data_IF_605383121202
#
_entry.id   IF_605383121202
#
_cell.length_a   1.000
_cell.length_b   1.000
_cell.length_c   1.000
_cell.angle_alpha   90.00
_cell.angle_beta   90.00
_cell.angle_gamma   90.00
#
_symmetry.space_group_name_H-M   'P 1'
#
loop_
_entity.id
_entity.type
_entity.pdbx_description
1 polymer ?
#
# COMPACT_ATOMS: atom_id res chain seq x y z
N UNK A 1 -8.98 36.11 -23.40
CA UNK A 1 -8.83 35.70 -24.70
C UNK A 1 -7.16 35.01 -24.77
N UNK A 2 -6.65 35.22 -24.63
CA UNK A 2 -5.05 35.61 -24.43
C UNK A 2 -5.28 34.14 -23.05
N UNK A 3 -5.76 34.48 -21.82
CA UNK A 3 -5.51 33.47 -20.79
C UNK A 3 -6.39 32.24 -20.95
N UNK A 4 -7.31 32.55 -21.98
CA UNK A 4 -7.89 30.84 -22.17
C UNK A 4 -7.03 29.85 -23.36
N UNK A 5 -6.28 30.80 -24.37
CA UNK A 5 -5.37 30.23 -25.03
C UNK A 5 -4.32 29.62 -24.39
N UNK A 6 -3.94 30.16 -23.14
CA UNK A 6 -3.16 29.49 -22.25
C UNK A 6 -2.96 28.25 -21.53
N UNK A 7 -4.71 28.16 -21.22
CA UNK A 7 -5.53 26.93 -20.62
C UNK A 7 -5.26 26.14 -21.61
N UNK A 8 -6.10 26.30 -23.19
CA UNK A 8 -6.46 25.27 -23.79
C UNK A 8 -4.86 24.89 -24.49
N UNK A 9 -4.07 25.22 -24.44
CA UNK A 9 -2.37 24.64 -24.81
C UNK A 9 -1.46 23.31 -23.71
N UNK A 10 -2.26 23.10 -22.40
CA UNK A 10 -1.78 22.43 -21.48
C UNK A 10 -1.84 21.17 -21.79
N UNK A 11 -1.19 20.36 -22.66
CA UNK A 11 -0.98 19.02 -22.18
C UNK A 11 -0.51 18.14 -20.82
N UNK A 12 -1.67 18.02 -20.23
CA UNK A 12 -1.65 17.38 -18.55
C UNK A 12 -0.37 17.25 -18.18
N UNK A 13 0.59 17.67 -17.60
CA UNK A 13 1.29 18.24 -17.19
C UNK A 13 2.08 16.89 -16.03
N UNK A 14 1.35 15.31 -15.88
CA UNK A 14 1.20 14.36 -15.39
C UNK A 14 2.87 13.53 -16.11
N UNK A 15 4.17 13.29 -15.62
CA UNK A 15 4.81 12.43 -16.17
C UNK A 15 5.78 11.27 -15.23
N UNK A 16 5.26 10.50 -15.35
CA UNK A 16 5.43 8.90 -15.26
C UNK A 16 6.26 8.39 -16.13
N UNK A 17 7.43 7.14 -16.05
CA UNK A 17 8.13 6.16 -16.24
C UNK A 17 8.60 5.40 -15.28
N UNK A 18 8.17 4.64 -15.18
CA UNK A 18 8.59 3.37 -14.36
C UNK A 18 10.28 3.26 -14.28
N UNK A 19 10.89 3.09 -13.09
CA UNK A 19 12.24 3.04 -12.81
C UNK A 19 12.56 1.79 -13.41
N UNK A 20 12.61 1.32 -14.29
CA UNK A 20 13.12 -0.33 -14.68
C UNK A 20 14.66 -0.53 -14.59
N UNK A 21 15.37 0.70 -14.98
CA UNK A 21 16.89 0.64 -14.71
C UNK A 21 17.34 1.18 -13.59
N UNK A 22 16.71 1.25 -12.55
CA UNK A 22 17.16 1.54 -11.46
C UNK A 22 16.92 0.38 -10.54
N UNK A 23 15.27 -0.68 -10.72
CA UNK A 23 15.02 -1.71 -10.70
C UNK A 23 16.24 -3.00 -11.02
N UNK A 24 16.25 -2.78 -11.47
CA UNK A 24 17.48 -3.92 -12.34
C UNK A 24 18.71 -3.51 -11.58
N UNK A 25 19.34 -2.28 -11.82
CA UNK A 25 20.42 -2.20 -10.71
C UNK A 25 20.67 -2.75 -9.55
N UNK A 26 19.42 -2.44 -8.84
CA UNK A 26 19.08 -2.57 -7.36
C UNK A 26 19.42 -4.33 -7.39
N UNK A 27 18.57 -5.34 -7.86
CA UNK A 27 18.58 -6.04 -8.06
C UNK A 27 19.82 -7.12 -8.35
N UNK A 28 20.38 -6.51 -9.15
CA UNK A 28 22.00 -6.86 -9.83
C UNK A 28 22.88 -6.67 -8.35
N UNK A 29 22.99 -5.52 -7.59
CA UNK A 29 23.97 -5.22 -6.72
C UNK A 29 23.40 -5.45 -5.73
N UNK A 30 22.19 -5.84 -5.19
CA UNK A 30 21.57 -6.78 -3.96
C UNK A 30 21.98 -8.30 -3.66
N UNK A 31 22.81 -8.86 -5.13
CA UNK A 31 22.73 -10.09 -5.30
C UNK A 31 21.49 -11.07 -5.57
N UNK A 32 20.23 -10.54 -6.07
CA UNK A 32 19.30 -10.89 -6.12
C UNK A 32 19.44 -12.83 -6.87
N UNK A 33 19.84 -13.06 -7.88
CA UNK A 33 19.94 -14.16 -8.68
C UNK A 33 20.75 -15.14 -7.52
N UNK A 34 21.42 -14.79 -6.97
CA UNK A 34 21.68 -16.00 -5.87
C UNK A 34 21.22 -16.77 -5.00
N UNK A 35 20.04 -14.95 -4.42
CA UNK A 35 18.82 -15.45 -3.75
C UNK A 35 17.80 -15.98 -4.41
N UNK A 36 17.80 -15.69 -5.34
CA UNK A 36 16.62 -16.60 -5.82
C UNK A 36 17.15 -17.94 -6.24
N UNK A 37 18.42 -18.21 -6.59
CA UNK A 37 19.09 -19.80 -6.65
C UNK A 37 18.81 -20.11 -5.71
N UNK A 38 18.70 -19.92 -4.32
CA UNK A 38 18.87 -20.39 -2.82
C UNK A 38 17.47 -20.71 -2.09
N UNK A 39 16.30 -20.47 -3.48
CA UNK A 39 15.30 -21.08 -2.35
C UNK A 39 14.42 -21.91 -3.80
N UNK A 40 14.62 -23.35 -3.69
CA UNK A 40 13.90 -23.82 -4.91
C UNK A 40 12.56 -23.43 -6.00
N UNK A 41 12.11 -22.93 -4.73
CA UNK A 41 10.35 -22.14 -5.74
C UNK A 41 10.81 -21.08 -6.63
N UNK A 42 12.17 -20.55 -6.14
CA UNK A 42 12.63 -19.09 -6.89
C UNK A 42 13.49 -19.31 -7.99
N UNK A 43 13.97 -20.36 -8.21
CA UNK A 43 15.00 -20.72 -9.22
C UNK A 43 14.45 -20.22 -10.69
N UNK A 44 13.38 -19.98 -11.09
CA UNK A 44 12.80 -19.48 -12.50
C UNK A 44 12.52 -17.93 -12.47
N UNK A 45 12.61 -17.41 -11.30
CA UNK A 45 12.89 -16.14 -11.06
C UNK A 45 14.15 -15.26 -11.12
N UNK A 46 15.17 -15.28 -12.09
CA UNK A 46 15.83 -14.85 -12.44
C UNK A 46 15.92 -13.10 -12.21
N UNK A 47 16.57 -12.46 -12.28
CA UNK A 47 16.51 -11.21 -12.40
C UNK A 47 16.25 -10.36 -14.00
N UNK A 48 16.51 -11.14 -14.88
CA UNK A 48 15.97 -11.03 -16.13
C UNK A 48 14.22 -11.21 -16.10
N UNK A 49 13.83 -12.63 -15.54
CA UNK A 49 12.54 -12.38 -15.99
C UNK A 49 12.13 -12.12 -14.68
N UNK A 50 12.13 -11.50 -13.83
CA UNK A 50 12.00 -10.51 -13.15
C UNK A 50 11.39 -8.93 -13.55
N UNK A 51 12.76 -8.88 -14.21
CA UNK A 51 12.11 -7.33 -15.01
C UNK A 51 11.50 -7.38 -16.20
N UNK A 52 11.14 -8.58 -16.78
CA UNK A 52 10.39 -8.62 -18.03
C UNK A 52 8.97 -8.47 -17.63
N UNK A 53 8.84 -9.62 -16.71
CA UNK A 53 7.33 -8.92 -15.94
C UNK A 53 6.75 -8.11 -15.51
N UNK A 54 7.65 -7.05 -14.45
CA UNK A 54 8.09 -5.52 -13.94
C UNK A 54 7.75 -5.01 -15.61
N UNK A 55 8.47 -5.13 -16.26
CA UNK A 55 8.53 -3.43 -17.59
C UNK A 55 6.66 -4.09 -18.30
N UNK A 56 5.71 -5.44 -17.93
CA UNK A 56 4.51 -5.58 -18.56
C UNK A 56 3.61 -4.81 -17.40
N UNK A 57 3.81 -5.22 -16.04
CA UNK A 57 2.77 -4.37 -15.33
C UNK A 57 3.57 -2.49 -15.45
N UNK A 58 4.40 -2.16 -15.43
CA UNK A 58 5.05 -0.98 -16.38
C UNK A 58 4.11 -0.40 -17.23
N UNK A 59 4.31 -0.89 -18.02
CA UNK A 59 3.40 -0.60 -19.39
C UNK A 59 2.47 -0.42 -19.02
N UNK A 60 1.32 -1.30 -18.63
CA UNK A 60 -0.16 -1.13 -17.90
C UNK A 60 -0.16 -0.05 -17.49
N UNK A 61 0.19 0.53 -15.89
CA UNK A 61 0.32 1.16 -15.05
C UNK A 61 0.18 3.03 -16.03
N UNK A 62 1.74 2.77 -16.59
CA UNK A 62 1.99 4.41 -17.30
C UNK A 62 1.38 4.65 -18.14
N UNK A 63 0.28 3.57 -19.41
CA UNK A 63 -0.61 3.79 -20.15
C UNK A 63 -1.85 3.98 -20.07
N UNK A 64 -2.46 3.43 -18.84
CA UNK A 64 -4.20 3.46 -18.52
C UNK A 64 -3.90 3.76 -16.63
N UNK A 65 -3.34 3.46 -15.85
CA UNK A 65 -3.75 3.80 -14.55
C UNK A 65 -3.24 5.41 -13.99
N UNK A 66 -2.22 5.93 -14.73
CA UNK A 66 -1.56 7.63 -14.43
C UNK A 66 -2.77 8.31 -14.23
N UNK A 67 -3.17 8.20 -15.60
CA UNK A 67 -4.56 9.82 -15.93
C UNK A 67 -5.65 9.35 -15.16
N UNK A 68 -5.61 8.17 -14.45
CA UNK A 68 -6.75 7.96 -13.47
C UNK A 68 -6.29 8.75 -12.38
N UNK A 69 -5.60 8.89 -11.39
CA UNK A 69 -5.03 9.37 -10.84
C UNK A 69 -5.43 10.94 -10.25
N UNK A 70 -5.17 11.87 -10.65
CA UNK A 70 -5.51 13.35 -10.52
C UNK A 70 -7.17 13.12 -11.03
N UNK A 71 -7.86 12.75 -12.10
CA UNK A 71 -8.98 12.93 -12.20
C UNK A 71 -9.91 11.98 -11.12
N UNK A 72 -9.13 10.71 -10.80
CA UNK A 72 -10.01 10.06 -9.44
C UNK A 72 -9.73 11.40 -8.42
N UNK A 73 -8.99 11.93 -8.13
CA UNK A 73 -8.87 12.87 -6.73
C UNK A 73 -9.83 14.15 -6.77
N UNK A 74 -10.16 14.33 -7.93
CA UNK A 74 -11.25 15.49 -8.38
C UNK A 74 -12.53 14.96 -8.27
N UNK A 75 -13.13 13.65 -8.39
CA UNK A 75 -14.50 13.46 -8.74
C UNK A 75 -14.06 12.80 -7.14
N UNK A 76 -13.81 12.43 -6.43
CA UNK A 76 -14.39 11.31 -5.54
C UNK A 76 -14.68 9.80 -5.65
N UNK A 77 -15.37 9.66 -4.46
CA UNK A 77 -16.17 8.67 -4.06
C UNK A 77 -17.30 9.25 -3.87
N UNK A 78 -18.71 7.93 -4.17
CA UNK A 78 -20.08 8.81 -3.97
C UNK A 78 -20.52 7.51 -2.87
N UNK A 79 -21.34 8.19 -1.52
CA UNK A 79 -21.97 7.23 -1.08
C UNK A 79 -23.58 7.46 -1.03
N UNK A 80 -24.24 6.26 -1.05
CA UNK A 80 -25.56 6.38 -1.34
C UNK A 80 -26.06 5.35 -0.13
N UNK A 81 -26.71 5.96 0.75
CA UNK A 81 -27.49 5.63 1.71
C UNK A 81 -28.60 4.59 1.40
N UNK A 82 -29.66 4.62 0.77
CA UNK A 82 -30.76 3.82 0.52
C UNK A 82 -30.38 3.31 -1.14
N UNK A 83 -29.69 2.40 -0.84
CA UNK A 83 -28.89 1.86 -1.98
C UNK A 83 -29.88 0.64 -2.14
N UNK A 84 -29.78 -0.64 -3.39
CA UNK A 84 -30.82 -1.43 -3.25
C UNK A 84 -30.73 -2.36 -2.15
N UNK A 85 -29.83 -2.39 -1.74
CA UNK A 85 -29.46 -3.64 -0.82
C UNK A 85 -28.88 -3.32 0.67
N UNK A 86 -28.94 -1.40 0.92
CA UNK A 86 -28.57 -1.23 1.56
C UNK A 86 -27.72 0.21 1.15
N UNK A 87 -26.63 0.72 2.16
CA UNK A 87 -26.05 1.44 2.03
C UNK A 87 -24.97 1.10 1.10
N UNK A 88 -24.67 1.80 -0.46
CA UNK A 88 -23.49 1.55 -1.20
C UNK A 88 -22.56 2.81 -1.13
N UNK A 89 -21.40 2.00 -2.01
CA UNK A 89 -20.56 2.84 -2.32
C UNK A 89 -19.93 3.23 -3.91
N UNK A 90 -19.97 3.89 -4.53
CA UNK A 90 -19.40 4.55 -5.74
C UNK A 90 -18.36 4.79 -6.24
N UNK A 91 -17.13 3.78 -6.58
CA UNK A 91 -16.46 4.55 -6.93
C UNK A 91 -16.29 5.46 -8.53
N UNK A 92 -15.44 5.75 -8.70
CA UNK A 92 -15.48 6.51 -10.14
C UNK A 92 -15.58 5.31 -11.24
N UNK A 93 -16.32 5.56 -12.45
CA UNK A 93 -17.41 4.86 -13.41
C UNK A 93 -15.85 4.14 -14.09
N UNK A 94 -14.72 4.58 -14.19
CA UNK A 94 -13.67 3.91 -15.04
C UNK A 94 -12.67 3.16 -14.18
N UNK A 95 -12.75 3.34 -12.60
CA UNK A 95 -12.12 2.04 -11.72
C UNK A 95 -12.60 0.81 -12.17
N UNK A 96 -14.18 0.17 -12.33
CA UNK A 96 -14.15 -1.05 -12.62
C UNK A 96 -13.54 -1.49 -13.58
N UNK A 97 -13.58 -0.81 -15.28
CA UNK A 97 -12.93 -1.58 -16.03
C UNK A 97 -11.43 -1.69 -15.92
N UNK A 98 -10.67 -0.59 -14.75
CA UNK A 98 -8.86 -0.32 -14.60
C UNK A 98 -9.10 -1.58 -14.12
N UNK A 99 -9.69 -1.93 -12.51
CA UNK A 99 -9.47 -2.85 -12.13
C UNK A 99 -9.73 -4.38 -12.27
N UNK A 100 -10.26 -4.54 -13.47
CA UNK A 100 -10.87 -6.00 -14.32
C UNK A 100 -9.46 -6.14 -15.23
N UNK A 101 -8.54 -4.95 -15.92
CA UNK A 101 -7.64 -4.87 -16.67
C UNK A 101 -6.58 -5.49 -15.44
N UNK A 102 -6.35 -5.24 -14.24
CA UNK A 102 -5.60 -5.17 -13.20
C UNK A 102 -6.09 -7.16 -13.04
N UNK A 103 -6.89 -7.24 -12.65
CA UNK A 103 -7.37 -9.00 -12.68
C UNK A 103 -6.80 -9.64 -13.91
N UNK A 104 -7.03 -9.11 -14.82
CA UNK A 104 -6.83 -10.21 -16.07
C UNK A 104 -5.11 -10.05 -16.55
N UNK A 105 -4.63 -9.36 -15.79
CA UNK A 105 -3.15 -9.07 -15.78
C UNK A 105 -2.36 -10.56 -15.25
N UNK A 106 -3.04 -10.83 -13.82
CA UNK A 106 -2.94 -11.75 -12.87
C UNK A 106 -1.82 -10.76 -11.87
N UNK A 107 -1.19 -9.76 -12.18
CA UNK A 107 0.04 -9.85 -11.36
C UNK A 107 -0.41 -9.33 -9.89
N UNK A 108 -1.72 -9.26 -9.70
CA UNK A 108 -2.14 -8.97 -8.38
C UNK A 108 -1.54 -10.45 -7.35
N UNK A 109 -1.91 -11.56 -8.00
CA UNK A 109 -2.03 -12.85 -7.05
C UNK A 109 -0.55 -13.49 -7.88
N UNK A 110 0.58 -12.70 -8.56
CA UNK A 110 2.25 -13.34 -8.75
C UNK A 110 2.70 -13.67 -7.62
N UNK A 111 2.78 -13.38 -6.31
CA UNK A 111 3.40 -13.45 -4.71
C UNK A 111 2.39 -14.59 -4.07
N UNK A 112 1.33 -14.87 -4.94
CA UNK A 112 0.47 -16.31 -3.80
C UNK A 112 0.85 -17.06 -3.91
N UNK A 113 0.63 -17.95 -3.00
CA UNK A 113 1.10 -19.79 -3.23
C UNK A 113 0.05 -20.47 -4.35
N UNK A 114 0.57 -21.05 -5.49
CA UNK A 114 0.38 -21.90 -6.61
C UNK A 114 -1.12 -22.76 -6.11
N UNK A 115 -0.96 -23.51 -5.21
CA UNK A 115 -1.90 -24.47 -4.47
C UNK A 115 -3.36 -23.50 -4.40
N UNK A 116 -3.37 -22.17 -4.83
CA UNK A 116 -4.61 -21.85 -4.74
C UNK A 116 -4.72 -20.55 -5.64
N UNK A 117 -3.82 -20.86 -7.12
CA UNK A 117 -3.96 -20.05 -8.39
C UNK A 117 -3.16 -19.10 -7.95
N UNK A 118 -2.37 -18.71 -7.10
CA UNK A 118 -1.29 -17.76 -7.26
C UNK A 118 0.06 -17.77 -8.22
N UNK A 119 0.60 -17.03 -8.47
CA UNK A 119 1.86 -17.49 -9.36
C UNK A 119 3.11 -18.00 -8.86
N UNK A 120 3.44 -17.81 -7.15
CA UNK A 120 4.36 -18.27 -6.60
C UNK A 120 5.94 -18.03 -6.60
N UNK A 121 5.75 -16.08 -7.00
CA UNK A 121 6.62 -15.19 -7.47
C UNK A 121 7.28 -14.71 -6.01
N UNK A 122 8.72 -14.33 -5.99
CA UNK A 122 9.23 -13.66 -4.83
C UNK A 122 8.38 -12.40 -4.27
N UNK A 123 7.93 -11.97 -3.57
CA UNK A 123 7.85 -10.98 -2.64
C UNK A 123 8.17 -10.10 -2.61
N UNK A 124 9.64 -9.89 -2.84
CA UNK A 124 10.31 -8.60 -3.74
C UNK A 124 10.04 -8.27 -5.00
N UNK A 125 9.32 -9.55 -6.56
CA UNK A 125 9.03 -8.64 -7.48
C UNK A 125 7.59 -8.13 -7.20
N UNK A 126 6.96 -8.40 -5.92
CA UNK A 126 5.72 -7.77 -5.56
C UNK A 126 5.69 -6.73 -4.91
N UNK A 127 6.99 -6.21 -4.40
CA UNK A 127 7.57 -4.66 -3.84
C UNK A 127 8.03 -4.02 -5.05
N UNK A 128 8.54 -4.36 -6.32
CA UNK A 128 8.76 -3.57 -7.75
C UNK A 128 7.28 -3.24 -8.06
N UNK A 129 6.42 -4.73 -8.07
CA UNK A 129 5.37 -3.82 -9.22
C UNK A 129 4.29 -3.28 -8.15
N UNK A 130 4.53 -3.16 -6.71
CA UNK A 130 3.89 -2.18 -6.00
C UNK A 130 4.16 -0.81 -5.57
N UNK A 131 5.72 -0.49 -6.23
CA UNK A 131 6.29 0.90 -6.17
C UNK A 131 5.38 1.26 -7.40
N UNK A 132 5.29 0.75 -8.62
CA UNK A 132 4.63 1.09 -10.12
C UNK A 132 3.39 1.49 -9.67
N UNK A 133 2.65 0.42 -9.06
CA UNK A 133 1.33 0.86 -8.53
C UNK A 133 0.78 1.41 -8.11
N UNK A 134 1.44 2.20 -6.96
CA UNK A 134 1.27 3.42 -5.91
C UNK A 134 1.70 4.41 -6.63
N UNK A 135 2.72 4.46 -7.53
CA UNK A 135 3.00 5.94 -7.81
C UNK A 135 2.39 6.26 -9.40
N UNK A 136 1.57 5.45 -9.97
CA UNK A 136 0.61 5.20 -10.76
C UNK A 136 -0.66 5.85 -9.89
N UNK A 137 -1.12 5.42 -9.19
CA UNK A 137 -2.70 5.84 -8.33
C UNK A 137 -2.33 5.20 -7.13
N UNK A 138 -2.33 5.90 -6.03
CA UNK A 138 -2.41 5.42 -4.34
C UNK A 138 -3.45 5.08 -4.33
N UNK A 139 -4.52 6.12 -4.03
CA UNK A 139 -5.40 6.10 -3.69
C UNK A 139 -6.40 4.63 -4.55
N UNK A 140 -6.06 4.51 -5.38
CA UNK A 140 -6.78 3.03 -6.14
C UNK A 140 -5.92 1.74 -5.81
N UNK A 141 -4.41 1.76 -5.60
CA UNK A 141 -4.06 1.04 -5.06
C UNK A 141 -4.20 0.19 -3.74
N UNK A 142 -4.65 1.11 -2.70
CA UNK A 142 -4.90 0.79 -1.39
C UNK A 142 -5.77 -0.84 -1.32
N UNK A 143 -7.01 -0.84 -2.20
CA UNK A 143 -7.83 -1.93 -2.47
C UNK A 143 -6.86 -3.30 -2.57
N UNK A 144 -6.30 -3.49 -3.74
CA UNK A 144 -5.48 -4.65 -3.57
C UNK A 144 -4.45 -4.54 -3.14
N UNK A 145 -3.86 -3.70 -2.47
CA UNK A 145 -2.28 -4.09 -1.56
C UNK A 145 -2.91 -4.03 0.05
N UNK A 146 -4.18 -3.91 0.48
CA UNK A 146 -4.89 -4.45 1.76
C UNK A 146 -5.31 -6.14 1.28
N UNK A 147 -5.77 -6.07 -0.06
CA UNK A 147 -6.04 -7.58 -0.04
C UNK A 147 -4.69 -8.51 0.25
N UNK A 148 -3.91 -8.38 -0.39
CA UNK A 148 -2.60 -9.26 0.10
C UNK A 148 -2.57 -9.22 1.61
N UNK A 149 -2.48 -8.62 2.61
CA UNK A 149 -2.71 -8.78 3.97
C UNK A 149 -3.88 -9.62 4.27
N UNK A 150 -4.87 -9.57 4.04
CA UNK A 150 -6.26 -10.55 4.60
C UNK A 150 -5.53 -11.84 3.99
N UNK A 151 -5.19 -11.88 2.92
CA UNK A 151 -4.98 -13.14 1.67
C UNK A 151 -4.05 -13.91 3.33
N UNK A 152 -2.95 -12.70 3.15
CA UNK A 152 -1.48 -13.85 4.15
C UNK A 152 -2.00 -14.24 5.67
N UNK A 153 -3.04 -13.45 6.39
CA UNK A 153 -3.66 -14.28 7.27
C UNK A 153 -4.83 -15.36 7.28
N UNK A 154 -5.61 -15.27 6.27
CA UNK A 154 -5.87 -16.72 5.68
C UNK A 154 -5.35 -17.51 5.97
N UNK A 155 -4.19 -17.52 4.47
CA UNK A 155 -2.99 -18.45 4.63
C UNK A 155 -2.29 -19.22 5.65
N UNK A 156 -2.40 -18.52 6.42
CA UNK A 156 -0.93 -18.78 8.13
C UNK A 156 -1.91 -19.50 8.61
N UNK A 157 -3.40 -18.73 9.34
CA UNK A 157 -4.21 -18.77 10.20
C UNK A 157 -5.64 -19.32 10.03
N UNK A 158 -6.07 -19.58 9.04
CA UNK A 158 -7.32 -20.01 8.70
C UNK A 158 -7.20 -21.80 8.45
N UNK A 159 -8.54 -22.40 8.68
CA UNK A 159 -8.43 -23.61 8.34
C UNK A 159 -8.46 -24.05 7.30
N UNK A 160 -8.46 -25.53 6.85
CA UNK A 160 -8.91 -25.86 5.22
C UNK A 160 -9.61 -25.45 4.25
N UNK A 161 -11.08 -25.54 5.20
CA UNK A 161 -11.93 -25.39 4.50
C UNK A 161 -12.33 -23.21 4.10
N UNK A 162 -11.95 -22.48 5.38
CA UNK A 162 -11.82 -21.05 4.62
C UNK A 162 -10.34 -20.92 3.66
N UNK A 163 -9.30 -21.47 3.94
CA UNK A 163 -8.52 -21.51 2.77
C UNK A 163 -9.15 -22.11 1.51
N UNK A 164 -9.84 -22.92 1.20
CA UNK A 164 -10.33 -23.48 -0.07
C UNK A 164 -11.40 -22.31 -0.74
N UNK A 165 -12.27 -22.33 0.64
CA UNK A 165 -13.11 -21.37 -0.50
C UNK A 165 -12.99 -19.96 -0.24
N UNK A 166 -12.41 -18.98 0.24
CA UNK A 166 -12.07 -17.77 0.00
C UNK A 166 -10.71 -17.51 -0.74
N UNK A 167 -9.33 -18.32 -0.50
CA UNK A 167 -8.22 -17.73 -1.07
C UNK A 167 -8.28 -18.11 -2.73
N UNK A 168 -8.98 -19.00 -3.38
CA UNK A 168 -8.53 -18.52 -4.96
C UNK A 168 -9.10 -17.18 -5.60
N UNK A 169 -10.65 -17.06 -4.83
CA UNK A 169 -11.04 -15.75 -5.20
C UNK A 169 -10.62 -14.17 -4.57
N UNK A 170 -9.88 -14.85 -3.81
CA UNK A 170 -9.25 -13.19 -2.99
C UNK A 170 -7.95 -13.32 -3.54
N UNK A 171 -6.99 -14.53 -4.32
CA UNK A 171 -5.80 -14.22 -5.16
C UNK A 171 -5.87 -13.88 -6.24
N UNK A 172 -7.17 -14.29 -6.92
CA UNK A 172 -7.41 -13.96 -8.54
C UNK A 172 -8.18 -12.39 -8.42
N UNK A 173 -8.16 -11.88 -7.30
CA UNK A 173 -8.81 -10.31 -7.51
C UNK A 173 -10.16 -10.30 -7.78
N UNK A 174 -11.11 -11.34 -8.08
CA UNK A 174 -12.45 -11.44 -7.85
C UNK A 174 -12.72 -11.16 -6.72
N UNK A 175 -12.78 -11.21 -5.33
CA UNK A 175 -12.92 -10.86 -4.31
C UNK A 175 -11.92 -9.75 -3.33
N UNK A 176 -12.28 -8.68 -2.59
CA UNK A 176 -11.19 -7.94 -2.33
C UNK A 176 -10.88 -8.34 -0.72
N UNK A 177 -10.23 -8.00 0.00
CA UNK A 177 -10.25 -8.31 1.32
C UNK A 177 -9.77 -6.94 2.34
N UNK A 178 -10.07 -6.78 3.52
CA UNK A 178 -10.27 -5.25 4.35
C UNK A 178 -9.33 -5.89 5.54
N UNK A 179 -8.82 -5.21 6.79
CA UNK A 179 -8.36 -4.83 7.67
C UNK A 179 -9.64 -4.37 8.91
N UNK A 180 -10.38 -4.27 10.11
CA UNK A 180 -11.52 -3.93 10.41
C UNK A 180 -10.71 -3.96 12.13
N UNK A 181 -9.74 -3.17 12.67
CA UNK A 181 -9.23 -2.87 13.74
C UNK A 181 -10.03 -2.25 14.47
N UNK A 182 -9.98 -0.98 13.98
CA UNK A 182 -9.97 0.30 15.30
C UNK A 182 -11.40 0.74 15.03
N UNK A 183 -11.76 1.11 16.32
CA UNK A 183 -13.02 2.11 16.85
C UNK A 183 -13.06 2.83 17.30
N UNK A 184 -14.40 3.77 17.15
CA UNK A 184 -14.42 5.21 17.38
C UNK A 184 -13.47 5.92 18.84
N UNK A 185 -13.50 4.94 19.99
CA UNK A 185 -12.60 5.19 21.11
C UNK A 185 -11.25 3.99 21.10
N UNK A 186 -10.48 3.77 19.77
CA UNK A 186 -9.20 3.04 20.21
C UNK A 186 -8.84 2.98 18.49
N UNK A 187 -7.93 3.09 18.28
CA UNK A 187 -6.89 2.93 17.44
C UNK A 187 -5.68 2.31 17.59
N UNK A 188 -4.92 2.96 18.29
CA UNK A 188 -3.50 2.35 18.93
C UNK A 188 -3.61 1.26 19.42
N UNK A 189 -4.44 1.72 20.54
CA UNK A 189 -5.08 0.81 22.04
C UNK A 189 -5.81 0.10 21.55
N UNK A 190 -5.81 -1.24 21.04
CA UNK A 190 -6.77 -2.05 20.55
C UNK A 190 -7.21 -2.82 21.62
N UNK A 191 -6.57 -2.95 22.99
CA UNK A 191 -6.92 -3.92 24.23
C UNK A 191 -8.10 -3.35 24.43
N UNK A 192 -8.49 -1.90 24.05
CA UNK A 192 -9.91 -1.10 24.19
C UNK A 192 -11.50 -1.27 23.18
N UNK A 193 -11.09 -2.01 22.75
CA UNK A 193 -12.32 -2.56 21.67
C UNK A 193 -13.00 -3.05 22.26
N UNK A 194 -14.59 -3.02 21.52
CA UNK A 194 -15.99 -3.52 22.34
C UNK A 194 -16.67 -4.30 21.37
N UNK A 195 -16.37 -4.16 19.85
CA UNK A 195 -17.12 -4.93 18.74
C UNK A 195 -17.04 -6.35 19.44
N UNK A 196 -18.26 -7.64 19.57
CA UNK A 196 -18.48 -8.38 20.48
C UNK A 196 -18.53 -9.58 19.15
N UNK A 197 -18.26 -10.75 19.57
CA UNK A 197 -18.62 -12.00 18.76
C UNK A 197 -18.96 -13.49 19.51
N UNK A 198 -20.35 -13.53 19.45
CA UNK A 198 -21.50 -14.75 20.06
C UNK A 198 -21.20 -15.47 19.40
N UNK A 199 -20.50 -16.92 20.02
CA UNK A 199 -20.83 -18.35 19.08
C UNK A 199 -22.44 -18.64 19.10
N UNK A 200 -22.71 -19.41 18.27
CA UNK A 200 -23.12 -20.17 17.04
C UNK A 200 -22.87 -21.48 17.02
N UNK A 201 -23.93 -22.11 16.33
CA UNK A 201 -23.31 -23.74 16.34
C UNK A 201 -22.31 -23.95 14.87
N UNK A 202 -22.64 -23.24 14.23
CA UNK A 202 -21.01 -23.50 12.65
C UNK A 202 -20.43 -21.72 12.92
N UNK A 203 -20.84 -20.77 13.07
CA UNK A 203 -20.38 -19.79 12.57
C UNK A 203 -20.82 -18.92 14.49
N UNK A 204 -20.28 -17.38 14.34
CA UNK A 204 -20.10 -16.38 14.85
C UNK A 204 -20.87 -15.20 14.93
N UNK A 205 -21.86 -14.52 15.60
CA UNK A 205 -22.76 -13.45 15.27
C UNK A 205 -21.89 -12.15 15.81
N UNK A 206 -21.23 -11.09 14.50
CA UNK A 206 -20.42 -9.81 15.34
C UNK A 206 -21.57 -9.08 15.29
N UNK A 207 -21.01 -8.36 16.34
CA UNK A 207 -21.61 -6.94 16.56
C UNK A 207 -20.65 -5.63 17.06
N UNK A 208 -21.22 -4.23 16.74
CA UNK A 208 -20.19 -3.26 16.59
C UNK A 208 -19.82 -2.54 15.39
N UNK A 209 -18.81 -1.39 15.84
CA UNK A 209 -18.90 -0.21 14.96
C UNK A 209 -17.17 -0.37 14.71
N UNK A 210 -16.74 -0.66 13.41
CA UNK A 210 -15.07 -0.13 12.85
C UNK A 210 -15.23 1.15 12.02
N UNK A 211 -13.99 1.50 12.21
CA UNK A 211 -13.94 3.02 11.99
C UNK A 211 -12.92 2.74 11.09
N UNK A 212 -12.63 3.88 9.78
CA UNK A 212 -11.32 4.15 8.94
C UNK A 212 -11.28 2.88 7.84
N UNK A 213 -12.04 2.06 7.64
CA UNK A 213 -12.09 1.08 6.54
C UNK A 213 -12.16 1.50 5.46
N UNK A 214 -10.31 0.94 4.95
CA UNK A 214 -10.10 1.43 3.57
C UNK A 214 -10.70 0.21 2.76
N UNK A 215 -11.67 0.78 2.10
CA UNK A 215 -12.67 -0.20 0.57
C UNK A 215 -13.19 -0.92 1.36
N UNK A 216 -13.72 -0.62 2.77
CA UNK A 216 -15.15 -1.35 3.53
C UNK A 216 -16.30 -1.84 2.80
N UNK A 217 -16.27 -0.75 1.81
CA UNK A 217 -17.75 -0.66 0.94
C UNK A 217 -16.83 -0.30 -0.43
N UNK A 218 -17.71 -0.81 -2.08
CA UNK A 218 -17.28 0.03 -3.22
C UNK A 218 -18.06 -1.20 -3.79
N UNK A 219 -17.94 -1.02 -5.34
CA UNK A 219 -18.38 -1.77 -6.32
C UNK A 219 -17.63 -2.16 -7.24
N UNK A 220 -16.35 -2.16 -6.78
CA UNK A 220 -14.90 -3.01 -8.27
C UNK A 220 -15.12 -4.31 -7.86
N UNK A 221 -15.46 -5.29 -6.57
CA UNK A 221 -15.58 -6.51 -6.46
C UNK A 221 -17.18 -7.12 -6.09
N UNK A 222 -17.80 -8.07 -6.60
CA UNK A 222 -19.30 -8.89 -6.02
C UNK A 222 -18.92 -9.09 -4.27
N UNK A 223 -18.25 -9.85 -4.19
CA UNK A 223 -17.96 -9.84 -2.87
C UNK A 223 -16.84 -9.04 -2.14
N UNK A 224 -16.79 -8.73 -0.64
CA UNK A 224 -15.45 -8.27 0.12
C UNK A 224 -15.59 -9.00 1.75
N UNK A 225 -14.22 -9.48 1.76
CA UNK A 225 -13.77 -10.28 2.69
C UNK A 225 -13.30 -9.62 3.88
N UNK A 226 -13.69 -9.52 5.22
CA UNK A 226 -13.52 -8.64 6.42
C UNK A 226 -12.81 -9.15 7.31
N UNK A 227 -12.30 -8.91 7.54
CA UNK A 227 -10.70 -9.73 8.55
C UNK A 227 -11.73 -8.33 9.83
N UNK A 228 -11.93 -9.27 10.80
CA UNK A 228 -12.82 -8.28 11.92
C UNK A 228 -12.03 -8.73 13.18
N UNK A 229 -11.28 -7.83 14.28
CA UNK A 229 -11.28 -8.06 15.22
C UNK A 229 -12.54 -7.64 16.53
N UNK A 230 -12.85 -8.66 17.06
CA UNK A 230 -13.73 -8.93 18.38
C UNK A 230 -13.47 -9.46 19.20
N UNK A 231 -14.18 -9.18 20.39
CA UNK A 231 -14.20 -10.21 21.96
C UNK A 231 -15.17 -11.64 21.74
N UNK A 232 -14.81 -12.36 22.19
CA UNK A 232 -16.07 -13.70 22.50
C UNK A 232 -16.22 -13.26 24.03
N UNK A 233 -17.97 -13.58 24.37
CA UNK A 233 -18.55 -13.34 25.53
C UNK A 233 -17.37 -13.39 27.15
N UNK A 234 -16.67 -14.42 27.10
CA UNK A 234 -15.60 -14.26 28.49
C UNK A 234 -14.36 -14.69 27.81
N UNK A 235 -14.17 -13.29 27.24
CA UNK A 235 -12.43 -13.01 26.73
C UNK A 235 -12.18 -12.44 28.24
N UNK A 236 -11.01 -12.22 28.53
CA UNK A 236 -10.17 -11.43 29.07
C UNK A 236 -9.70 -10.51 28.69
N UNK A 237 -9.87 -9.37 29.33
CA UNK A 237 -9.40 -7.93 29.46
C UNK A 237 -8.02 -7.49 28.47
N UNK A 238 -8.44 -5.95 27.84
CA UNK A 238 -6.81 -5.81 27.48
C UNK A 238 -6.76 -6.57 25.77
N UNK A 239 -5.96 -6.53 25.15
CA UNK A 239 -5.30 -7.18 23.69
C UNK A 239 -5.46 -8.64 23.60
N UNK A 240 -5.13 -9.70 25.22
CA UNK A 240 -5.10 -11.11 25.27
C UNK A 240 -6.36 -11.20 24.89
N UNK A 241 -7.42 -10.62 24.87
CA UNK A 241 -9.00 -11.45 24.99
C UNK A 241 -9.51 -10.93 23.30
N UNK A 242 -8.47 -10.61 22.63
CA UNK A 242 -9.44 -10.19 20.98
C UNK A 242 -8.98 -11.35 20.55
N UNK A 243 -10.05 -11.76 19.47
CA UNK A 243 -10.03 -12.73 18.19
C UNK A 243 -9.90 -12.33 17.05
N UNK A 244 -9.65 -12.85 15.99
CA UNK A 244 -10.34 -12.37 14.48
C UNK A 244 -11.48 -12.94 13.79
N UNK A 245 -11.82 -12.92 12.86
CA UNK A 245 -13.16 -13.02 12.61
C UNK A 245 -12.95 -13.00 10.89
N UNK A 246 -13.32 -13.90 9.55
CA UNK A 246 -13.90 -13.57 8.67
C UNK A 246 -14.96 -13.30 8.26
N UNK A 247 -15.95 -12.53 7.91
CA UNK A 247 -17.24 -11.83 7.40
C UNK A 247 -16.92 -11.25 6.52
N UNK A 248 -17.62 -12.06 5.48
CA UNK A 248 -17.87 -11.64 4.41
C UNK A 248 -18.54 -10.72 3.84
N UNK A 249 -19.02 -9.98 3.06
CA UNK A 249 -20.13 -8.86 2.63
C UNK A 249 -21.54 -9.98 2.28
N UNK A 250 -21.22 -10.68 1.10
CA UNK A 250 -22.11 -11.72 1.00
C UNK A 250 -22.01 -13.53 1.47
N UNK A 251 -23.03 -13.65 1.65
CA UNK A 251 -23.18 -15.43 2.17
C UNK A 251 -23.02 -16.41 0.80
N UNK A 252 -22.78 -17.57 0.91
CA UNK A 252 -22.81 -18.55 0.15
C UNK A 252 -24.12 -18.37 -1.08
N UNK A 253 -25.45 -18.10 -0.40
CA UNK A 253 -26.75 -18.16 -1.12
C UNK A 253 -26.61 -16.52 -1.66
N UNK A 254 -25.59 -15.56 -1.76
CA UNK A 254 -25.48 -14.72 -2.01
C UNK A 254 -26.06 -13.39 -1.49
N UNK A 255 -26.95 -14.11 -0.36
CA UNK A 255 -27.45 -12.90 0.56
C UNK A 255 -26.78 -12.10 0.81
N UNK A 256 -26.94 -10.98 1.53
CA UNK A 256 -26.52 -9.64 1.99
C UNK A 256 -26.65 -10.32 3.54
N UNK A 257 -24.67 -10.20 3.71
CA UNK A 257 -24.80 -10.11 5.33
C UNK A 257 -24.74 -8.52 6.30
N UNK A 258 -25.43 -8.62 7.38
CA UNK A 258 -25.46 -7.47 7.86
C UNK A 258 -24.27 -6.88 8.33
N UNK A 259 -23.48 -6.39 7.64
CA UNK A 259 -22.24 -5.23 7.76
C UNK A 259 -22.42 -4.54 6.68
N UNK A 260 -22.52 -3.26 6.92
CA UNK A 260 -22.50 -2.39 6.69
C UNK A 260 -21.83 -1.21 6.09
N UNK A 261 -21.78 -0.16 5.27
CA UNK A 261 -21.00 1.39 5.46
C UNK A 261 -22.28 1.65 5.80
N UNK A 262 -22.02 2.90 7.43
CA UNK A 262 -22.35 3.50 7.75
C UNK A 262 -21.80 5.02 7.16
N UNK A 263 -21.48 5.48 6.69
CA UNK A 263 -20.97 6.69 6.12
C UNK A 263 -19.15 6.85 5.62
N UNK A 264 -18.90 7.54 4.87
CA UNK A 264 -17.53 7.85 4.44
C UNK A 264 -16.65 8.73 5.07
N UNK A 265 -15.44 8.39 5.21
CA UNK A 265 -14.47 9.91 5.90
C UNK A 265 -13.78 10.81 4.77
N UNK A 266 -14.20 11.89 5.26
CA UNK A 266 -13.62 13.40 4.39
C UNK A 266 -12.24 13.32 4.48
N UNK A 267 -11.06 13.39 3.53
CA UNK A 267 -9.67 13.15 4.03
C UNK A 267 -9.05 14.02 3.13
N UNK A 268 -8.01 14.09 3.52
CA UNK A 268 -6.82 14.64 3.38
C UNK A 268 -6.66 14.92 1.88
N UNK A 269 -6.14 13.19 1.51
CA UNK A 269 -5.63 12.69 0.64
C UNK A 269 -6.51 12.18 0.30
N UNK A 270 -5.87 10.61 -1.05
CA UNK A 270 -6.50 9.00 -0.81
C UNK A 270 -7.53 9.87 -1.38
N UNK A 271 -8.52 10.43 -2.36
CA UNK A 271 -9.87 10.89 -2.08
C UNK A 271 -10.64 9.93 -2.28
N UNK A 272 -10.50 9.38 -3.75
CA UNK A 272 -11.18 8.22 -4.28
C UNK A 272 -11.14 6.54 -3.97
N UNK A 273 -10.09 6.43 -2.87
CA UNK A 273 -10.02 5.29 -1.59
C UNK A 273 -11.01 5.47 -0.83
N UNK A 274 -12.33 4.69 -0.60
CA UNK A 274 -13.42 4.75 -0.01
C UNK A 274 -12.87 4.16 1.60
N UNK A 275 -13.09 5.30 2.41
CA UNK A 275 -12.85 4.53 4.16
C UNK A 275 -13.84 4.74 4.36
N UNK A 276 -14.43 3.85 5.07
CA UNK A 276 -15.35 3.17 5.53
C UNK A 276 -15.49 3.52 7.32
N UNK A 277 -16.46 3.83 7.79
CA UNK A 277 -17.69 3.17 8.49
C UNK A 277 -18.15 2.45 8.61
N UNK A 278 -18.03 1.36 9.44
CA UNK A 278 -18.41 -0.32 8.93
C UNK A 278 -19.20 -0.87 9.96
N UNK A 279 -20.55 -0.90 10.29
CA UNK A 279 -21.60 -0.93 11.09
C UNK A 279 -21.63 -2.68 10.71
N UNK A 280 -21.93 -3.47 11.94
CA UNK A 280 -22.39 -5.34 12.40
C UNK A 280 -23.32 -4.80 13.34
N UNK A 281 -24.40 -5.99 12.77
CA UNK A 281 -25.67 -6.04 13.35
C UNK A 281 -26.22 -7.66 13.26
N UNK A 282 -25.41 -8.27 13.92
CA UNK A 282 -25.08 -9.56 13.73
C UNK A 282 -24.97 -10.23 12.76
N UNK A 283 -23.81 -9.88 12.32
CA UNK A 283 -23.14 -10.27 11.27
C UNK A 283 -22.59 -11.39 11.03
N UNK A 284 -22.67 -12.40 10.06
CA UNK A 284 -22.39 -13.89 10.12
C UNK A 284 -20.51 -14.15 9.95
N UNK A 285 -19.90 -14.58 10.89
CA UNK A 285 -18.28 -15.00 10.92
C UNK A 285 -18.23 -15.90 10.85
N UNK A 286 -16.54 -15.78 10.68
CA UNK A 286 -16.16 -17.60 10.85
C UNK A 286 -14.86 -17.13 11.84
N UNK A 287 -14.13 -17.67 12.67
CA UNK A 287 -13.20 -17.37 13.50
C UNK A 287 -11.71 -18.07 12.47
N UNK A 288 -10.58 -16.90 12.78
CA UNK A 288 -9.35 -17.46 12.01
C UNK A 288 -8.73 -17.76 13.55
N UNK A 289 -7.80 -18.97 13.04
CA UNK A 289 -6.86 -18.95 14.21
C UNK A 289 -7.72 -19.76 15.01
N UNK A 290 -6.71 -19.32 16.70
CA UNK A 290 -7.33 -20.30 17.61
C UNK A 290 -8.10 -18.79 18.74
N UNK A 291 -9.28 -18.83 19.47
CA UNK A 291 -9.70 -18.18 20.66
C UNK A 291 -8.76 -17.32 21.30
N UNK A 292 -8.80 -15.83 21.32
CA UNK A 292 -7.97 -14.81 22.14
C UNK A 292 -6.72 -14.76 21.45
N UNK A 293 -6.39 -15.25 20.43
CA UNK A 293 -5.17 -15.42 19.71
C UNK A 293 -5.23 -14.40 18.09
N UNK A 294 -6.15 -13.13 18.45
CA UNK A 294 -6.61 -12.52 16.82
C UNK A 294 -5.03 -11.76 16.86
N UNK A 295 -4.72 -11.45 18.00
CA UNK A 295 -3.70 -10.23 17.83
C UNK A 295 -2.23 -10.63 16.32
N UNK A 296 -2.22 -12.35 17.45
CA UNK A 296 -0.97 -12.99 16.13
C UNK A 296 -1.71 -13.17 14.94
N UNK A 297 -2.83 -13.04 14.53
CA UNK A 297 -3.26 -13.42 13.24
C UNK A 297 -3.41 -11.74 12.83
N UNK A 298 -3.11 -11.11 13.11
CA UNK A 298 -3.38 -9.69 12.90
C UNK A 298 -2.04 -8.72 12.51
N UNK A 299 -1.17 -9.39 13.74
CA UNK A 299 0.95 -8.81 13.41
C UNK A 299 1.27 -9.53 12.01
N UNK A 300 0.58 -10.63 11.50
CA UNK A 300 0.85 -11.28 10.34
C UNK A 300 0.64 -9.87 9.16
N UNK A 301 -0.88 -9.28 9.17
CA UNK A 301 -0.66 -8.65 8.13
C UNK A 301 -0.14 -7.24 8.45
N UNK A 302 0.03 -7.00 9.45
CA UNK A 302 0.15 -5.32 10.05
C UNK A 302 1.79 -4.95 9.38
N UNK A 303 2.71 -6.32 9.63
CA UNK A 303 3.75 -6.50 9.03
C UNK A 303 3.90 -6.38 7.88
N UNK A 304 3.06 -7.00 6.58
CA UNK A 304 3.25 -6.31 5.59
C UNK A 304 2.73 -5.52 5.22
N UNK A 305 1.95 -4.69 5.75
CA UNK A 305 1.22 -3.41 6.23
C UNK A 305 2.22 -2.14 6.06
N UNK A 306 3.01 -2.67 7.00
CA UNK A 306 3.90 -1.51 7.07
C UNK A 306 5.33 -1.72 6.10
N UNK A 307 5.52 -2.65 5.67
CA UNK A 307 6.92 -2.55 4.49
C UNK A 307 6.34 -1.67 3.50
N UNK A 308 5.20 -2.16 2.61
CA UNK A 308 4.36 -1.76 1.72
C UNK A 308 3.72 0.25 2.17
N UNK A 309 3.96 -0.02 3.23
CA UNK A 309 3.71 2.09 3.79
C UNK A 309 4.79 2.64 3.47
N UNK A 310 6.01 1.92 4.24
CA UNK A 310 7.11 2.04 3.55
C UNK A 310 7.13 2.86 2.03
N UNK A 311 6.92 1.91 1.22
CA UNK A 311 7.48 1.39 -0.03
C UNK A 311 6.30 2.98 -0.85
N UNK A 312 5.00 2.97 0.38
CA UNK A 312 4.62 4.76 -0.16
C UNK A 312 5.29 5.55 -0.29
N UNK A 313 6.20 5.73 0.55
CA UNK A 313 7.03 7.15 0.40
C UNK A 313 7.73 6.99 -0.68
N UNK A 314 8.53 5.80 -1.06
CA UNK A 314 9.53 5.68 -1.87
C UNK A 314 8.55 5.94 -3.40
N UNK A 315 7.72 5.34 -3.75
CA UNK A 315 6.58 5.60 -5.00
C UNK A 315 6.30 6.71 -5.51
N UNK A 316 5.67 7.66 -3.93
CA UNK A 316 5.26 9.22 -4.29
C UNK A 316 6.78 10.33 -4.61
N UNK A 317 7.95 10.04 -4.03
CA UNK A 317 8.84 10.30 -3.67
C UNK A 317 9.52 10.34 -5.37
N UNK A 318 9.23 9.10 -6.40
CA UNK A 318 9.91 8.81 -7.15
C UNK A 318 9.00 9.75 -8.52
N UNK A 319 7.88 9.59 -8.32
CA UNK A 319 6.79 10.14 -9.36
C UNK A 319 6.94 11.97 -8.83
N UNK A 320 6.58 12.19 -7.89
CA UNK A 320 7.01 13.89 -7.68
C UNK A 320 8.39 14.50 -8.02
N UNK A 321 9.43 13.32 -8.00
CA UNK A 321 10.86 13.85 -8.27
C UNK A 321 10.38 13.81 -10.12
N UNK A 322 9.88 13.57 -10.83
CA UNK A 322 10.03 13.09 -12.02
C UNK A 322 9.16 14.35 -12.77
N UNK A 323 8.07 14.35 -12.23
CA UNK A 323 7.35 15.72 -11.96
C UNK A 323 8.37 17.03 -11.95
N UNK A 324 8.82 17.23 -10.94
CA UNK A 324 9.39 18.32 -10.54
C UNK A 324 10.82 18.44 -11.39
N UNK A 325 11.25 17.54 -11.59
CA UNK A 325 12.54 17.16 -12.74
C UNK A 325 12.42 18.01 -14.17
N UNK A 326 11.28 17.56 -14.58
CA UNK A 326 10.52 17.87 -16.07
C UNK A 326 10.46 19.26 -15.98
N UNK A 327 9.72 19.57 -14.99
CA UNK A 327 9.54 21.02 -14.76
C UNK A 327 10.63 22.36 -14.56
N UNK A 328 11.47 21.73 -13.43
CA UNK A 328 13.11 22.24 -13.62
C UNK A 328 13.75 22.32 -14.92
N UNK A 329 14.33 21.15 -16.06
CA UNK A 329 14.15 21.04 -17.21
C UNK A 329 13.76 22.74 -17.70
N UNK A 330 12.49 22.59 -17.99
CA UNK A 330 11.52 23.69 -19.33
C UNK A 330 10.95 24.87 -18.15
N UNK A 331 11.22 25.05 -17.00
CA UNK A 331 10.94 26.20 -16.29
C UNK A 331 11.90 27.12 -16.33
N UNK A 332 11.82 28.30 -17.45
CA UNK A 332 12.84 29.41 -17.06
C UNK A 332 12.88 30.28 -16.26
N UNK A 333 13.58 30.43 -15.61
CA UNK A 333 13.63 32.20 -14.74
C UNK A 333 14.58 32.51 -14.41
N UNK A 334 15.00 33.38 -14.26
CA UNK A 334 16.49 34.31 -13.92
C UNK A 334 17.81 34.09 -14.45
N UNK A 335 18.79 34.33 -14.14
CA UNK A 335 20.12 33.58 -14.96
C UNK A 335 21.04 32.94 -14.14
N UNK A 336 21.61 32.08 -14.17
CA UNK A 336 22.54 30.94 -13.58
C UNK A 336 23.36 32.10 -12.99
N UNK A 337 23.58 32.00 -11.60
CA UNK A 337 25.08 32.70 -11.00
C UNK A 337 26.42 31.84 -10.97
N UNK A 338 26.14 30.58 -11.67
CA UNK A 338 27.46 30.07 -12.25
C UNK A 338 27.50 30.78 -13.65
N UNK A 339 28.19 31.43 -14.27
CA UNK A 339 28.50 31.95 -15.34
C UNK A 339 28.29 30.78 -16.51
N UNK A 340 29.19 29.36 -16.35
CA UNK A 340 29.11 28.59 -17.00
C UNK A 340 28.29 27.97 -17.99
N UNK A 341 27.42 27.85 -16.70
CA UNK A 341 25.75 27.75 -16.60
C UNK A 341 24.27 28.71 -17.56
N UNK A 342 25.18 29.88 -17.88
CA UNK A 342 24.47 30.63 -18.86
C UNK A 342 24.34 30.12 -20.21
N UNK A 343 22.40 30.20 -20.28
CA UNK A 343 22.71 29.95 -22.12
C UNK A 343 22.69 31.60 -22.80
N UNK A 344 23.84 31.03 -23.35
CA UNK A 344 24.35 32.76 -24.20
C UNK A 344 23.27 33.67 -24.51
N UNK A 345 22.39 33.30 -25.46
CA UNK A 345 21.45 34.23 -26.27
C UNK A 345 20.18 34.24 -25.25
N UNK A 346 19.68 33.57 -23.82
CA UNK A 346 18.57 33.37 -23.04
C UNK A 346 18.31 35.40 -22.37
N UNK A 347 17.36 35.01 -22.31
CA UNK A 347 17.26 36.07 -21.43
C UNK A 347 16.55 35.62 -19.94
N UNK A 348 16.57 34.55 -19.56
CA UNK A 348 16.33 33.56 -18.59
C UNK A 348 16.78 32.13 -18.52
N UNK A 349 17.48 31.05 -17.55
CA UNK A 349 18.01 29.78 -18.29
C UNK A 349 16.70 29.16 -17.39
N UNK A 350 16.73 27.56 -17.66
CA UNK A 350 16.14 26.64 -17.14
C UNK A 350 16.80 27.10 -15.08
N UNK A 351 15.47 26.81 -14.83
CA UNK A 351 15.54 26.32 -13.51
C UNK A 351 16.50 25.65 -12.67
N UNK A 352 16.71 24.17 -13.49
CA UNK A 352 17.68 23.12 -12.99
C UNK A 352 19.02 23.98 -12.84
N UNK A 353 19.57 24.73 -13.31
CA UNK A 353 20.95 25.22 -13.09
C UNK A 353 20.88 26.23 -11.94
N UNK A 354 19.90 26.46 -10.90
CA UNK A 354 20.02 27.01 -9.56
C UNK A 354 20.65 25.96 -8.73
N UNK A 355 21.63 26.39 -8.13
CA UNK A 355 21.92 25.60 -7.13
C UNK A 355 21.25 25.09 -5.93
N UNK A 356 20.01 26.19 -5.14
CA UNK A 356 19.12 25.35 -4.47
C UNK A 356 18.37 24.56 -4.91
N UNK A 357 17.61 24.55 -6.20
CA UNK A 357 16.62 23.76 -7.01
C UNK A 357 17.65 22.49 -7.01
N UNK A 358 18.72 22.65 -7.38
CA UNK A 358 19.69 21.30 -7.63
C UNK A 358 20.02 20.59 -6.36
N UNK A 359 20.09 20.83 -4.93
CA UNK A 359 20.16 20.54 -3.82
C UNK A 359 18.90 19.91 -3.62
N UNK A 360 17.45 20.49 -3.62
CA UNK A 360 16.09 19.81 -3.80
C UNK A 360 16.15 18.72 -4.51
N UNK A 361 16.53 18.43 -5.57
CA UNK A 361 15.89 17.70 -6.63
C UNK A 361 17.20 16.52 -6.44
N UNK A 362 18.47 16.78 -6.14
CA UNK A 362 19.52 15.25 -5.49
C UNK A 362 18.97 15.01 -4.35
N UNK A 363 18.76 15.64 -3.63
CA UNK A 363 18.12 14.99 -2.09
C UNK A 363 16.99 14.05 -2.35
N UNK A 364 15.93 14.50 -2.98
CA UNK A 364 14.70 13.78 -3.61
C UNK A 364 15.21 12.36 -4.06
N UNK A 365 16.11 12.76 -4.99
CA UNK A 365 16.46 11.74 -6.00
C UNK A 365 17.51 10.27 -4.83
N UNK A 366 18.47 11.23 -4.58
CA UNK A 366 19.65 10.15 -3.30
C UNK A 366 18.48 9.43 -2.45
N UNK A 367 18.01 9.89 -2.11
CA UNK A 367 16.60 9.63 -0.52
C UNK A 367 15.52 8.20 -1.52
N UNK A 368 15.03 8.64 -2.24
CA UNK A 368 13.88 7.37 -3.00
C UNK A 368 14.99 6.17 -3.43
N UNK A 369 16.54 6.68 -3.92
CA UNK A 369 17.01 5.36 -4.37
C UNK A 369 17.52 4.48 -3.25
N UNK A 370 17.92 4.95 -2.32
CA UNK A 370 18.39 4.81 -1.03
C UNK A 370 17.13 3.73 0.14
N UNK A 371 15.75 4.37 -0.19
CA UNK A 371 14.79 3.92 0.00
C UNK A 371 14.13 2.91 -0.50
N UNK A 372 14.54 2.87 -1.48
CA UNK A 372 14.05 1.63 -2.88
C UNK A 372 14.37 0.35 -2.44
N UNK A 373 16.42 0.31 -2.48
CA UNK A 373 17.26 -0.76 -2.02
C UNK A 373 17.24 -0.90 -0.74
N UNK A 374 16.74 -0.34 0.13
CA UNK A 374 15.83 -0.88 1.31
C UNK A 374 15.06 -1.60 1.41
N UNK A 375 13.88 -1.20 0.69
CA UNK A 375 12.63 -2.03 1.10
C UNK A 375 12.49 -3.06 -0.39
N UNK A 376 13.75 -3.32 -1.45
CA UNK A 376 13.90 -4.51 -2.08
C UNK A 376 15.03 -5.61 -1.09
N UNK A 377 15.93 -5.06 -0.51
CA UNK A 377 16.49 -5.81 0.36
C UNK A 377 16.01 -6.31 1.02
N UNK A 378 15.04 -5.61 2.27
CA UNK A 378 14.04 -5.94 2.84
C UNK A 378 12.95 -7.14 2.78
N UNK A 379 12.49 -7.19 1.69
CA UNK A 379 12.04 -8.31 0.93
C UNK A 379 12.19 -9.03 0.73
N UNK A 380 13.41 -9.15 0.05
CA UNK A 380 14.54 -10.83 0.06
C UNK A 380 14.53 -11.37 1.31
N UNK A 381 14.76 -10.40 2.25
CA UNK A 381 14.72 -10.95 3.83
C UNK A 381 13.88 -11.69 4.51
N UNK A 382 12.50 -11.22 3.86
CA UNK A 382 11.46 -11.61 4.28
C UNK A 382 11.50 -13.28 3.34
N UNK A 383 11.64 -12.85 2.30
CA UNK A 383 11.72 -14.39 1.22
C UNK A 383 12.16 -15.23 1.76
N UNK A 384 13.80 -14.78 2.24
CA UNK A 384 14.68 -15.83 2.73
C UNK A 384 13.61 -16.73 4.38
N UNK A 385 13.48 -15.49 5.09
CA UNK A 385 12.82 -16.12 5.95
C UNK A 385 11.19 -16.85 6.23
N UNK A 386 10.62 -16.96 5.07
CA UNK A 386 9.87 -17.42 4.85
C UNK A 386 9.67 -19.27 4.13
N UNK A 387 11.38 -18.93 3.34
CA UNK A 387 11.24 -20.43 2.30
C UNK A 387 12.65 -20.95 2.34
N UNK A 388 13.85 -19.96 2.85
CA UNK A 388 15.17 -20.99 2.71
C UNK A 388 14.79 -22.16 3.29
N UNK A 389 15.42 -23.22 3.04
CA UNK A 389 15.72 -24.86 3.39
C UNK A 389 16.47 -24.92 4.60
N UNK A 390 17.63 -23.58 4.75
CA UNK A 390 18.48 -23.55 6.44
C UNK A 390 17.83 -22.90 6.88
N UNK A 391 17.45 -23.52 8.26
CA UNK A 391 16.60 -22.75 9.54
C UNK A 391 17.68 -21.69 9.89
N UNK A 392 18.87 -21.71 10.36
CA UNK A 392 19.95 -20.56 10.79
C UNK A 392 19.41 -19.56 9.78
N UNK A 393 19.65 -19.24 8.43
CA UNK A 393 19.05 -18.65 7.65
C UNK A 393 17.92 -18.21 7.75
N UNK A 394 16.99 -18.85 8.11
CA UNK A 394 15.59 -18.22 8.01
C UNK A 394 15.37 -17.40 9.42
N UNK A 395 16.06 -18.18 10.35
CA UNK A 395 15.87 -17.17 12.09
C UNK A 395 16.82 -15.84 11.39
N UNK A 396 17.99 -16.11 10.96
CA UNK A 396 18.45 -14.62 10.91
C UNK A 396 17.96 -13.61 10.16
N UNK A 397 17.09 -14.20 8.98
CA UNK A 397 16.40 -13.39 8.15
C UNK A 397 15.31 -12.50 8.56
N UNK A 398 14.85 -13.51 9.51
CA UNK A 398 13.47 -13.30 10.56
C UNK A 398 13.62 -11.89 11.65
N UNK A 399 14.82 -12.19 12.13
CA UNK A 399 15.59 -11.12 13.14
C UNK A 399 15.40 -9.53 12.58
N UNK A 400 16.28 -9.81 11.00
CA UNK A 400 16.62 -8.64 10.33
C UNK A 400 15.50 -7.67 10.22
N UNK A 401 14.55 -8.97 9.04
CA UNK A 401 12.96 -8.01 9.11
C UNK A 401 11.85 -7.71 9.61
N UNK A 402 12.16 -8.07 11.11
CA UNK A 402 11.44 -7.56 12.23
C UNK A 402 12.05 -6.07 13.17
N UNK A 403 13.53 -6.32 12.55
CA UNK A 403 14.29 -4.86 13.11
C UNK A 403 14.18 -3.75 12.24
N UNK A 404 14.02 -4.13 10.61
CA UNK A 404 13.77 -3.23 9.49
C UNK A 404 12.63 -2.85 8.93
N UNK A 405 11.24 -3.66 9.12
CA UNK A 405 10.26 -2.93 9.16
C UNK A 405 9.83 -2.12 10.27
N UNK A 406 9.57 -1.85 11.35
CA UNK A 406 9.61 -0.64 12.24
C UNK A 406 10.63 1.07 10.65
N UNK A 407 11.82 0.40 11.11
CA UNK A 407 12.28 1.63 10.40
C UNK A 407 12.06 2.04 9.04
N UNK A 408 11.91 1.17 8.19
CA UNK A 408 11.07 1.32 7.05
C UNK A 408 9.91 2.20 7.19
N UNK A 409 8.93 1.77 7.97
CA UNK A 409 7.50 2.12 7.79
C UNK A 409 8.02 3.32 7.95
N UNK A 410 8.78 3.90 9.18
CA UNK A 410 9.06 5.17 9.65
C UNK A 410 9.56 6.08 8.56
N UNK A 411 10.74 5.93 8.78
CA UNK A 411 11.70 6.97 7.66
C UNK A 411 11.32 7.13 6.18
N UNK A 412 10.62 6.02 5.71
CA UNK A 412 10.26 6.23 4.27
C UNK A 412 9.19 6.69 4.10
N UNK A 413 8.20 6.81 5.20
CA UNK A 413 6.85 7.40 5.42
C UNK A 413 7.32 8.69 5.32
N UNK A 414 8.13 9.14 6.17
CA UNK A 414 8.65 10.42 6.41
C UNK A 414 9.18 11.03 5.34
N UNK A 415 10.62 10.66 4.90
CA UNK A 415 11.21 11.15 3.94
C UNK A 415 10.20 11.47 2.39
N UNK A 416 9.32 10.54 2.33
CA UNK A 416 8.37 10.56 1.30
C UNK A 416 7.65 11.84 1.27
N UNK A 417 6.89 11.96 2.42
CA UNK A 417 6.32 13.09 2.85
C UNK A 417 7.29 14.52 2.51
N UNK A 418 8.48 14.28 3.35
CA UNK A 418 9.47 15.87 2.94
C UNK A 418 9.69 15.78 1.44
N UNK A 419 9.94 14.72 0.96
CA UNK A 419 10.56 14.52 -0.87
C UNK A 419 9.51 14.99 -1.80
N UNK A 420 8.30 15.11 -1.86
CA UNK A 420 6.77 15.57 -1.92
C UNK A 420 7.10 17.00 -2.16
N UNK A 421 6.98 17.69 -0.57
CA UNK A 421 6.93 18.90 -0.16
C UNK A 421 8.07 19.65 -1.02
N UNK A 422 9.49 19.26 -1.16
CA UNK A 422 10.93 19.63 -1.68
C UNK A 422 10.62 19.46 -3.30
N UNK A 423 9.96 18.97 -3.78
CA UNK A 423 9.24 18.64 -5.04
C UNK A 423 8.46 19.48 -5.77
N UNK A 424 7.49 19.88 -4.77
CA UNK A 424 6.10 21.05 -5.06
C UNK A 424 7.32 21.83 -4.75
N UNK A 425 8.13 22.55 -3.97
CA UNK A 425 8.96 24.05 -3.77
C UNK A 425 9.46 24.49 -4.95
N UNK A 426 10.26 23.10 -5.52
CA UNK A 426 10.49 23.26 -6.76
C UNK A 426 10.11 23.72 -8.31
N UNK A 427 8.73 23.87 -7.96
CA UNK A 427 7.81 24.35 -8.69
C UNK A 427 7.15 25.67 -8.51
N UNK A 428 7.72 25.97 -7.01
CA UNK A 428 7.39 27.69 -6.85
C UNK A 428 5.47 27.60 -6.78
N UNK A 429 5.45 28.78 -7.17
CA UNK A 429 3.54 29.06 -7.33
C UNK A 429 2.45 27.71 -8.11
N UNK A 430 3.26 27.57 -8.66
CA UNK A 430 2.50 26.35 -10.20
C UNK A 430 2.34 25.00 -8.96
N UNK A 431 3.43 24.89 -8.05
CA UNK A 431 3.50 23.53 -7.85
C UNK A 431 2.27 24.04 -6.39
N UNK A 432 2.09 24.54 -5.96
CA UNK A 432 0.65 24.74 -5.12
C UNK A 432 -0.96 24.99 -5.49
N UNK A 433 -0.63 24.95 -6.89
CA UNK A 433 -1.95 25.05 -8.01
C UNK A 433 -2.66 23.24 -8.41
N UNK A 434 -3.71 23.34 -8.48
CA UNK A 434 -4.21 21.90 -8.70
C UNK A 434 -4.35 21.35 -10.25
N UNK A 435 -3.32 22.29 -11.18
CA UNK A 435 -3.30 22.06 -12.70
C UNK A 435 -2.22 20.77 -12.59
N UNK A 436 -1.11 21.33 -11.73
CA UNK A 436 0.35 20.36 -11.29
C UNK A 436 -0.09 19.51 -9.95
N UNK A 437 0.09 17.97 -10.40
CA UNK A 437 -0.06 16.98 -9.24
C UNK A 437 0.89 16.86 -8.10
N UNK A 438 1.90 18.03 -7.99
CA UNK A 438 2.67 17.85 -6.64
C UNK A 438 2.11 18.24 -5.43
N UNK A 439 0.60 18.84 -5.46
CA UNK A 439 0.07 18.94 -4.19
C UNK A 439 -0.81 18.08 -3.80
N UNK A 440 -1.21 16.91 -4.79
CA UNK A 440 -2.18 15.81 -4.72
C UNK A 440 -1.18 14.85 -4.22
N UNK A 441 0.11 14.43 -4.12
CA UNK A 441 0.97 13.72 -4.19
C UNK A 441 1.79 13.70 -2.80
N UNK A 442 1.84 15.20 -2.25
CA UNK A 442 2.07 15.42 -0.98
C UNK A 442 0.84 15.15 -0.27
N UNK A 443 -0.14 15.62 -0.20
CA UNK A 443 -1.31 15.15 0.57
C UNK A 443 -1.92 14.01 0.69
N UNK A 444 -1.72 13.04 -0.58
CA UNK A 444 -1.96 11.65 -0.42
C UNK A 444 -0.93 10.47 0.37
N UNK A 445 0.70 11.25 0.30
CA UNK A 445 1.55 10.51 0.80
C UNK A 445 1.45 10.40 2.57
N UNK A 446 0.54 11.90 2.95
CA UNK A 446 0.66 12.50 4.58
C UNK A 446 0.27 11.11 5.18
N UNK A 447 -0.79 10.28 4.87
CA UNK A 447 -1.49 9.75 5.86
C UNK A 447 -1.05 8.33 5.60
N UNK A 448 0.66 8.00 5.20
CA UNK A 448 1.41 7.14 5.16
C UNK A 448 2.36 7.23 6.93
N UNK A 449 2.19 8.55 7.37
CA UNK A 449 2.69 8.92 8.56
C UNK A 449 1.79 8.16 10.14
N UNK A 450 0.69 8.26 9.58
CA UNK A 450 -0.64 8.14 10.64
C UNK A 450 -0.75 6.85 10.92
N UNK A 451 -1.29 6.05 9.55
CA UNK A 451 -1.69 4.58 9.72
C UNK A 451 -1.00 3.30 9.72
N UNK A 452 -1.68 2.25 10.58
CA UNK A 452 -0.33 0.68 10.33
C UNK A 452 0.54 1.01 11.57
N UNK A 453 0.06 2.32 12.80
CA UNK A 453 0.79 2.81 13.34
C UNK A 453 1.47 3.42 13.37
N UNK A 454 1.74 5.10 13.77
CA UNK A 454 2.05 6.16 13.76
C UNK A 454 3.62 5.88 13.94
N UNK A 455 4.24 7.10 12.75
CA UNK A 455 5.79 6.79 13.29
C UNK A 455 5.90 6.80 14.53
N UNK A 456 5.67 7.73 15.73
CA UNK A 456 5.49 7.16 17.18
C UNK A 456 5.74 5.77 17.82
N UNK A 457 4.57 4.96 17.04
CA UNK A 457 4.58 3.61 17.53
C UNK A 457 5.58 2.84 16.62
N UNK A 458 5.79 2.86 15.36
CA UNK A 458 7.38 2.64 15.16
C UNK A 458 8.40 2.62 15.92
N UNK A 459 8.95 3.84 16.48
CA UNK A 459 10.04 4.08 16.87
C UNK A 459 9.53 3.38 18.87
N UNK A 460 8.85 3.02 19.30
CA UNK A 460 8.17 1.94 20.04
C UNK A 460 8.54 0.39 20.10
N UNK A 461 8.40 0.39 19.33
CA UNK A 461 8.28 -0.95 18.74
C UNK A 461 9.87 -1.63 18.68
N UNK A 462 10.37 -0.68 18.10
CA UNK A 462 12.15 -0.81 18.09
C UNK A 462 12.88 -0.62 19.00
N UNK A 463 12.28 0.04 20.13
CA UNK A 463 12.94 0.45 21.44
C UNK A 463 12.66 -0.81 22.27
N UNK A 464 11.01 -1.39 21.90
CA UNK A 464 10.74 -2.75 22.54
C UNK A 464 11.64 -4.49 22.20
N UNK A 465 11.67 -4.07 20.89
CA UNK A 465 12.77 -5.31 20.52
C UNK A 465 14.01 -4.99 21.16
N UNK A 466 14.58 -3.73 21.13
CA UNK A 466 16.09 -3.56 22.03
C UNK A 466 16.01 -4.16 23.56
N UNK A 467 14.90 -4.14 24.30
CA UNK A 467 14.06 -4.35 25.54
C UNK A 467 14.14 -5.91 26.29
N UNK A 468 13.38 -6.18 25.36
CA UNK A 468 13.05 -7.90 25.39
C UNK A 468 13.91 -8.26 25.17
N UNK A 469 15.12 -8.55 24.17
CA UNK A 469 16.28 -9.47 23.89
C UNK A 469 17.56 -9.07 23.83
N UNK A 470 17.95 -8.44 24.66
CA UNK A 470 19.24 -7.99 24.49
C UNK A 470 20.32 -8.96 24.61
N UNK A 471 19.95 -10.22 25.01
CA UNK A 471 21.54 -11.23 24.73
C UNK A 471 21.38 -12.14 23.35
N UNK A 472 20.71 -12.01 22.17
CA UNK A 472 20.83 -12.33 21.16
C UNK A 472 21.56 -11.54 20.39
N UNK A 473 21.76 -10.41 20.56
CA UNK A 473 22.59 -9.73 19.31
C UNK A 473 23.91 -9.20 20.09
N UNK A 474 24.62 -10.80 20.74
CA UNK A 474 26.19 -10.67 21.45
C UNK A 474 26.90 -11.92 21.27
N UNK A 475 26.08 -12.96 20.64
CA UNK A 475 26.23 -14.35 20.60
C UNK A 475 26.94 -14.55 19.75
#
# INVERSE_FOLDING_TARGET
>A
MLILIYYQNKKEFMVYKSPIADFKYNLDMLGYNSFAESIDQFKDFDTETVISVVEQVAKFNEQEMVDSNKKADREGIVYIKDGKEGPEVKTPDYFKPLYQSVIESGYIGASNPTEYGGGGAPFAMGILNGEIGIASNMAFYMGPGLSQGAIKAILKKGNKELKDKYLPKMISGEWMGTMCLTEPQCGTDLGLIRSTATPEEDYYKLNGQKIWISFGEHDLTENIIHLVLARLPDAPEGIKGISLFLVPKRLDDNSRNPIFCGGLEHKLGIISSPTCVMNMDDAKGWMIGEPNKGMEAMFLMMNDARLKVGLQGVAMSEIAYQNALDFAKNRRQMRSVVKDKQESDAKADNIIVHPDVRRMLMNVKSTTEAMRSLCIYTSMKIDLAEHHPDDSVRETAEDFAAIMTPIIKSYCSEKGFLNCSDSLQVLGGSGFTKEYPLEQYMRDVRIALIYEGTNGIQALDLSLIHISEPTRQWS
#
